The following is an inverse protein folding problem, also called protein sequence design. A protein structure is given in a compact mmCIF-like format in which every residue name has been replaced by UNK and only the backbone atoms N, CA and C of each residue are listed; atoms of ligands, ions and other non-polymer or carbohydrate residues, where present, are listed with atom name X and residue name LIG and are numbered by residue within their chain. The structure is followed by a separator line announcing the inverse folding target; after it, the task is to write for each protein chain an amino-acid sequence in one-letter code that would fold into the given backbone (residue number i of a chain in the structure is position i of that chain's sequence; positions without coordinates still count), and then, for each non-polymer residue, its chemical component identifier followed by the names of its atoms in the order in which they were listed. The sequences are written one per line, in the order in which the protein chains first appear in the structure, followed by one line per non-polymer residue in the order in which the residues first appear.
data_IF_063340084145
#
_entry.id   IF_063340084145
#
_cell.length_a   1.000
_cell.length_b   1.000
_cell.length_c   1.000
_cell.angle_alpha   90.00
_cell.angle_beta   90.00
_cell.angle_gamma   90.00
#
_symmetry.space_group_name_H-M   'P 1'
#
loop_
_entity.id
_entity.type
_entity.pdbx_description
1 polymer ?
#
# COMPACT_ATOMS: atom_id res chain seq x y z
N UNK A 1 8.95 -10.28 -32.50
CA UNK A 1 9.43 -11.17 -31.04
C UNK A 1 10.24 -10.20 -30.13
N UNK A 2 11.28 -9.77 -29.85
CA UNK A 2 11.81 -8.87 -29.07
C UNK A 2 10.79 -7.83 -28.23
N UNK A 3 10.28 -6.73 -29.00
CA UNK A 3 9.57 -5.83 -29.08
C UNK A 3 8.27 -6.53 -27.66
N UNK A 4 7.89 -7.77 -28.32
CA UNK A 4 6.50 -7.91 -27.81
C UNK A 4 6.61 -8.72 -26.11
N UNK A 5 8.59 -9.15 -25.90
CA UNK A 5 8.46 -9.76 -24.89
C UNK A 5 9.37 -8.85 -24.23
N UNK A 6 9.99 -7.54 -24.39
CA UNK A 6 9.81 -5.75 -23.74
C UNK A 6 8.37 -5.59 -23.32
N UNK A 7 7.56 -5.68 -23.98
CA UNK A 7 6.24 -5.42 -23.47
C UNK A 7 5.72 -6.34 -22.57
N UNK A 8 5.99 -7.40 -22.25
CA UNK A 8 5.17 -8.23 -21.52
C UNK A 8 6.37 -7.92 -20.24
N UNK A 9 7.28 -7.34 -20.25
CA UNK A 9 7.87 -7.13 -19.01
C UNK A 9 7.78 -6.30 -18.21
N UNK A 10 7.31 -4.71 -19.57
CA UNK A 10 6.54 -3.93 -18.85
C UNK A 10 5.51 -4.32 -18.01
N UNK A 11 4.37 -4.93 -18.48
CA UNK A 11 2.86 -5.25 -18.25
C UNK A 11 3.31 -5.91 -16.65
N UNK A 12 4.33 -6.62 -16.84
CA UNK A 12 4.62 -7.89 -15.42
C UNK A 12 4.79 -6.47 -14.41
N UNK A 13 5.92 -5.44 -14.48
CA UNK A 13 6.78 -4.78 -13.45
C UNK A 13 5.09 -4.06 -12.63
N UNK A 14 4.35 -3.42 -13.66
CA UNK A 14 3.21 -2.55 -13.25
C UNK A 14 2.36 -3.31 -12.40
N UNK A 15 2.25 -4.92 -12.24
CA UNK A 15 1.32 -5.39 -11.49
C UNK A 15 2.19 -5.80 -10.10
N UNK A 16 3.17 -5.54 -9.80
CA UNK A 16 4.00 -5.88 -8.69
C UNK A 16 3.75 -4.32 -7.80
N UNK A 17 2.61 -4.77 -7.04
CA UNK A 17 2.53 -3.28 -5.92
C UNK A 17 2.56 -4.44 -4.85
N UNK A 18 3.45 -4.33 -4.40
CA UNK A 18 3.80 -4.52 -3.04
C UNK A 18 3.94 -3.70 -2.03
N UNK A 19 2.40 -2.83 -1.66
CA UNK A 19 2.22 -2.36 -0.13
C UNK A 19 1.88 -3.33 0.92
N UNK A 20 2.19 -3.33 1.50
CA UNK A 20 0.98 -4.42 2.87
C UNK A 20 0.38 -3.58 3.46
N UNK A 21 0.00 -1.84 3.54
CA UNK A 21 -1.01 -1.30 3.53
C UNK A 21 -1.63 -0.34 2.94
N UNK A 22 -3.21 -0.57 2.50
CA UNK A 22 -4.40 0.46 2.18
C UNK A 22 -5.01 1.23 3.13
N UNK A 23 -5.52 2.34 2.27
CA UNK A 23 -6.73 3.29 2.75
C UNK A 23 -7.94 2.83 1.68
N UNK A 24 -8.94 2.95 2.69
CA UNK A 24 -10.11 2.89 1.89
C UNK A 24 -10.93 3.98 2.63
N UNK A 25 -11.22 5.21 1.87
CA UNK A 25 -10.77 5.53 0.47
C UNK A 25 -9.56 5.53 0.26
N UNK A 26 -9.30 5.56 -0.80
CA UNK A 26 -8.06 5.50 -1.55
C UNK A 26 -7.55 6.69 -1.74
N UNK A 27 -8.47 7.88 -2.19
CA UNK A 27 -8.02 8.63 -2.02
C UNK A 27 -9.10 10.14 -0.94
N UNK A 28 -8.69 9.61 -0.09
CA UNK A 28 -9.45 10.30 0.63
C UNK A 28 -9.96 12.19 0.98
N UNK A 29 -11.01 12.54 1.21
CA UNK A 29 -11.22 14.21 1.67
C UNK A 29 -11.32 14.03 2.94
N UNK A 30 -11.04 15.67 3.46
CA UNK A 30 -11.05 15.89 4.67
C UNK A 30 -12.47 15.41 5.27
N UNK A 31 -13.35 14.97 4.61
CA UNK A 31 -14.99 14.90 5.25
C UNK A 31 -15.08 13.05 5.20
N UNK A 32 -13.82 12.61 5.15
CA UNK A 32 -14.10 10.84 4.93
C UNK A 32 -13.69 10.33 6.00
N UNK A 33 -14.26 9.21 6.36
CA UNK A 33 -14.01 8.47 7.73
C UNK A 33 -12.51 7.20 6.46
N UNK A 34 -11.28 7.16 7.19
CA UNK A 34 -10.62 6.71 6.61
C UNK A 34 -9.93 5.18 7.39
N UNK A 35 -9.95 4.11 6.71
CA UNK A 35 -9.84 3.07 7.14
C UNK A 35 -8.52 2.34 6.55
N UNK A 36 -8.11 1.69 7.87
CA UNK A 36 -6.19 1.72 7.40
C UNK A 36 -6.05 0.09 7.47
N UNK A 37 -5.90 -0.40 6.68
CA UNK A 37 -5.66 -1.90 6.33
C UNK A 37 -4.31 -2.61 5.81
N UNK A 38 -4.07 -3.21 7.06
CA UNK A 38 -2.54 -4.02 7.27
C UNK A 38 -2.28 -5.25 6.97
N UNK A 39 -1.93 -5.73 5.39
CA UNK A 39 -2.08 -7.41 5.45
C UNK A 39 -0.59 -8.07 6.03
N UNK A 40 -0.75 -8.74 7.12
CA UNK A 40 0.42 -8.90 7.55
C UNK A 40 1.10 -10.14 7.61
N UNK A 41 0.51 -10.87 6.12
CA UNK A 41 0.67 -11.91 5.27
C UNK A 41 2.32 -11.66 4.31
N UNK A 42 1.85 -10.12 4.28
CA UNK A 42 2.79 -9.58 2.97
C UNK A 42 4.29 -8.61 3.78
N UNK A 43 4.93 -8.28 2.74
CA UNK A 43 6.12 -7.63 3.53
C UNK A 43 7.37 -8.44 4.18
N UNK A 44 7.47 -8.20 5.03
CA UNK A 44 9.10 -9.56 5.77
C UNK A 44 7.71 -10.69 6.46
N UNK A 45 6.73 -10.55 6.36
CA UNK A 45 6.36 -12.01 7.29
C UNK A 45 5.96 -11.79 8.46
N UNK A 46 6.68 -11.41 9.14
CA UNK A 46 7.40 -11.53 10.95
C UNK A 46 6.18 -10.99 11.35
N UNK A 47 4.51 -10.34 11.14
CA UNK A 47 3.63 -10.46 11.87
C UNK A 47 2.19 -10.98 11.32
N UNK A 48 2.40 -12.11 10.32
CA UNK A 48 1.33 -12.95 9.80
C UNK A 48 1.17 -13.71 11.41
N UNK A 49 0.01 -13.78 11.59
CA UNK A 49 -0.80 -14.68 12.61
C UNK A 49 -0.45 -14.01 13.82
N UNK A 50 -0.13 -12.68 14.37
CA UNK A 50 -0.06 -11.26 15.29
C UNK A 50 -1.84 -11.05 15.85
N UNK A 51 -1.96 -11.42 16.83
CA UNK A 51 -3.07 -11.07 17.27
C UNK A 51 -3.71 -10.11 18.66
N UNK A 52 -2.31 -9.50 19.02
CA UNK A 52 -2.13 -8.10 19.78
C UNK A 52 -2.82 -6.99 18.70
N UNK A 53 -2.77 -6.00 19.93
CA UNK A 53 -2.62 -4.66 19.32
C UNK A 53 -1.46 -4.27 18.49
N UNK A 54 -1.64 -3.83 17.06
CA UNK A 54 -1.01 -3.37 16.11
C UNK A 54 -0.88 -1.45 16.84
N UNK A 55 0.26 -0.55 16.56
CA UNK A 55 0.25 0.69 16.25
C UNK A 55 0.76 1.47 15.41
N UNK A 56 0.18 2.02 14.76
CA UNK A 56 0.55 2.90 13.63
C UNK A 56 0.69 4.09 13.64
N UNK A 57 1.64 4.89 13.01
CA UNK A 57 1.86 6.09 12.75
C UNK A 57 1.38 6.95 11.55
N UNK A 58 0.53 7.62 11.78
CA UNK A 58 -0.30 8.61 10.74
C UNK A 58 -0.05 9.76 10.40
N UNK A 59 0.14 10.30 9.56
CA UNK A 59 0.53 11.58 9.29
C UNK A 59 -0.15 12.70 8.08
N UNK A 60 -0.68 14.15 8.05
CA UNK A 60 -1.33 14.86 6.80
C UNK A 60 -0.03 15.53 5.93
N UNK A 61 -0.07 15.18 5.22
CA UNK A 61 1.09 16.44 4.29
C UNK A 61 0.25 17.68 4.23
N UNK A 62 0.60 18.70 4.19
CA UNK A 62 -0.15 19.82 4.14
C UNK A 62 0.36 20.87 3.35
N UNK A 63 -0.42 21.95 2.41
CA UNK A 63 0.50 23.12 1.88
C UNK A 63 1.76 23.95 3.01
N UNK A 64 1.31 23.49 3.92
CA UNK A 64 1.87 24.39 5.69
C UNK A 64 3.25 23.35 6.09
N UNK A 65 3.13 22.33 5.47
CA UNK A 65 4.30 21.25 6.05
C UNK A 65 5.82 22.02 5.38
N UNK A 66 6.70 22.09 5.88
CA UNK A 66 8.05 22.82 5.37
C UNK A 66 8.62 22.20 4.11
#
# INVERSE_FOLDING_TARGET
MKQLIAAGWLLLATALFAQPVVTVPEFATENDSIKIIFDATQGGGGMAGYTGTLYTHTGVITNLSG
#
